data_IF_648491498923
#
_entry.id   IF_648491498923
#
_cell.length_a   1.000
_cell.length_b   1.000
_cell.length_c   1.000
_cell.angle_alpha   90.00
_cell.angle_beta   90.00
_cell.angle_gamma   90.00
#
_symmetry.space_group_name_H-M   'P 1'
#
loop_
_entity.id
_entity.type
_entity.pdbx_description
1 polymer ?
#
# COMPACT_ATOMS: atom_id res chain seq x y z
N UNK A 1 35.28 -27.10 17.23
CA UNK A 1 34.84 -27.46 15.99
C UNK A 1 33.67 -26.46 15.71
N UNK A 2 33.50 -24.86 15.62
CA UNK A 2 32.28 -24.13 15.93
C UNK A 2 31.90 -24.55 14.77
N UNK A 3 30.39 -25.48 14.83
CA UNK A 3 28.89 -25.66 13.63
C UNK A 3 28.76 -24.07 13.49
N UNK A 4 29.52 -23.53 12.21
CA UNK A 4 28.80 -22.33 11.52
C UNK A 4 27.49 -23.01 10.95
N UNK A 5 26.04 -22.51 11.91
CA UNK A 5 24.66 -22.88 11.46
C UNK A 5 24.81 -21.89 10.60
N UNK A 6 24.67 -22.25 9.16
CA UNK A 6 24.33 -21.53 7.57
C UNK A 6 22.98 -21.33 8.13
N UNK A 7 22.56 -20.38 8.37
CA UNK A 7 21.70 -19.39 8.58
C UNK A 7 21.03 -19.09 7.30
N UNK A 8 20.26 -19.86 6.15
CA UNK A 8 20.26 -19.90 5.07
C UNK A 8 18.48 -18.94 5.51
N UNK A 9 18.97 -17.47 5.31
CA UNK A 9 17.63 -17.21 5.44
C UNK A 9 16.68 -17.22 3.92
N UNK A 10 15.96 -17.92 4.23
CA UNK A 10 14.84 -17.77 3.29
C UNK A 10 14.30 -16.70 3.09
N UNK A 11 14.12 -16.46 1.89
CA UNK A 11 13.25 -15.23 1.66
C UNK A 11 11.48 -15.62 1.73
N UNK A 12 11.07 -15.02 2.23
CA UNK A 12 9.76 -15.41 2.35
C UNK A 12 8.68 -14.58 1.41
N UNK A 13 8.96 -15.12 0.17
CA UNK A 13 8.64 -14.52 -1.30
C UNK A 13 7.79 -15.51 -1.91
N UNK A 14 6.98 -15.61 -2.58
CA UNK A 14 6.01 -16.26 -4.10
C UNK A 14 6.84 -15.72 -5.07
N UNK A 15 6.83 -16.34 -6.05
CA UNK A 15 6.96 -15.45 -7.43
C UNK A 15 6.07 -16.61 -8.12
N UNK A 16 5.33 -15.50 -8.80
CA UNK A 16 4.01 -16.28 -9.60
C UNK A 16 3.80 -15.61 -11.12
N UNK A 17 4.17 -16.24 -12.11
CA UNK A 17 4.01 -16.08 -13.25
C UNK A 17 3.15 -16.79 -14.34
N UNK A 18 2.70 -16.75 -14.98
CA UNK A 18 1.93 -17.61 -16.10
C UNK A 18 2.88 -17.76 -17.00
N UNK A 19 3.94 -17.06 -17.44
CA UNK A 19 4.77 -17.56 -18.21
C UNK A 19 5.67 -17.97 -17.61
N UNK A 20 6.99 -18.90 -18.19
CA UNK A 20 8.22 -19.95 -17.11
C UNK A 20 9.43 -18.85 -17.60
N UNK A 21 9.42 -17.79 -18.58
CA UNK A 21 10.51 -16.99 -18.89
C UNK A 21 11.26 -16.21 -18.26
N UNK A 22 10.15 -16.12 -17.49
CA UNK A 22 10.34 -14.91 -16.21
C UNK A 22 11.09 -15.43 -15.23
N UNK A 23 11.08 -16.67 -14.42
CA UNK A 23 11.54 -16.95 -13.44
C UNK A 23 12.63 -17.66 -14.68
N UNK A 24 13.24 -18.44 -15.24
CA UNK A 24 14.73 -18.68 -15.59
C UNK A 24 15.10 -17.21 -15.48
N UNK A 25 15.13 -16.03 -15.74
CA UNK A 25 15.57 -14.68 -15.69
C UNK A 25 15.71 -14.63 -13.99
N UNK A 26 14.98 -14.78 -13.29
CA UNK A 26 15.55 -14.53 -11.91
C UNK A 26 16.49 -15.37 -11.21
N UNK A 27 16.12 -16.86 -11.60
CA UNK A 27 16.69 -17.73 -11.23
C UNK A 27 18.03 -17.68 -11.51
N UNK A 28 18.80 -17.14 -13.11
CA UNK A 28 20.22 -17.09 -13.09
C UNK A 28 20.55 -15.25 -12.50
N UNK A 29 19.73 -14.37 -11.95
CA UNK A 29 19.96 -13.21 -11.62
C UNK A 29 20.56 -13.69 -10.19
N UNK A 30 21.88 -12.67 -9.50
CA UNK A 30 22.57 -12.97 -8.22
C UNK A 30 21.92 -13.09 -7.20
N UNK A 31 20.56 -12.95 -7.00
CA UNK A 31 20.15 -13.12 -5.86
C UNK A 31 19.29 -14.67 -5.92
N UNK A 32 19.02 -14.96 -7.18
CA UNK A 32 18.13 -16.06 -7.36
C UNK A 32 18.12 -17.33 -6.51
N UNK A 33 19.40 -17.44 -6.19
CA UNK A 33 19.89 -18.97 -5.51
C UNK A 33 18.74 -18.64 -3.81
N UNK A 34 18.35 -17.29 -3.38
CA UNK A 34 18.03 -16.93 -2.16
C UNK A 34 16.67 -17.29 -1.94
N UNK A 35 15.95 -17.02 -3.11
CA UNK A 35 14.69 -18.04 -2.92
C UNK A 35 14.59 -19.05 -3.29
N UNK A 36 13.09 -19.43 -2.18
CA UNK A 36 13.37 -21.25 -2.22
C UNK A 36 12.65 -21.54 -3.75
N UNK A 37 13.05 -23.31 -4.12
CA UNK A 37 12.84 -23.56 -5.53
C UNK A 37 11.21 -23.54 -5.56
N UNK A 38 10.59 -24.06 -4.21
CA UNK A 38 9.42 -24.58 -4.26
C UNK A 38 8.10 -23.39 -4.45
N UNK A 39 9.05 -22.03 -4.03
CA UNK A 39 8.34 -20.81 -4.22
C UNK A 39 7.78 -19.96 -5.53
N UNK A 40 8.68 -20.70 -6.47
CA UNK A 40 8.25 -20.44 -7.70
C UNK A 40 7.35 -21.55 -8.35
N UNK A 41 6.00 -20.53 -8.52
CA UNK A 41 4.83 -20.79 -9.42
C UNK A 41 5.28 -20.40 -10.55
N UNK A 42 4.63 -21.49 -11.95
CA UNK A 42 4.93 -20.69 -12.92
C UNK A 42 3.81 -21.52 -13.93
N UNK A 43 2.99 -20.93 -14.87
CA UNK A 43 1.85 -21.00 -16.04
C UNK A 43 2.99 -22.07 -17.13
N UNK A 44 1.93 -22.83 -18.13
CA UNK A 44 2.97 -22.81 -19.65
C UNK A 44 2.58 -21.99 -20.70
N UNK A 45 1.21 -21.24 -20.24
CA UNK A 45 0.56 -20.51 -21.22
C UNK A 45 0.50 -18.60 -20.44
N UNK A 46 1.07 -17.75 -21.61
CA UNK A 46 0.97 -16.48 -21.01
C UNK A 46 -0.26 -16.07 -21.13
N UNK A 47 -1.15 -15.07 -20.50
CA UNK A 47 -1.75 -13.95 -20.56
C UNK A 47 -2.25 -13.44 -21.90
N UNK A 48 -1.06 -12.87 -22.64
CA UNK A 48 -1.10 -12.20 -23.65
C UNK A 48 -1.74 -10.99 -23.36
N UNK A 49 -1.06 -10.35 -22.32
CA UNK A 49 -1.43 -8.87 -22.26
C UNK A 49 -3.49 -8.92 -22.21
N UNK A 50 -4.38 -9.98 -21.67
CA UNK A 50 -5.68 -10.17 -21.48
C UNK A 50 -5.59 -10.15 -20.14
N UNK A 51 -6.50 -9.59 -19.32
CA UNK A 51 -7.09 -9.57 -18.16
C UNK A 51 -7.82 -10.56 -17.97
N UNK A 52 -8.81 -10.96 -19.07
CA UNK A 52 -9.92 -12.13 -19.03
C UNK A 52 -9.22 -13.89 -18.92
N UNK A 53 -8.21 -13.50 -19.71
CA UNK A 53 -7.16 -14.95 -19.75
C UNK A 53 -6.73 -15.03 -18.01
N UNK A 54 -5.83 -13.66 -17.82
CA UNK A 54 -5.79 -14.27 -16.38
C UNK A 54 -6.63 -14.27 -14.92
N UNK A 55 -7.85 -13.57 -15.21
CA UNK A 55 -8.56 -14.14 -14.26
C UNK A 55 -9.33 -15.32 -14.16
N UNK A 56 -9.99 -15.39 -15.79
CA UNK A 56 -11.19 -16.61 -15.04
C UNK A 56 -10.50 -17.64 -16.31
N UNK A 57 -9.17 -17.70 -17.05
CA UNK A 57 -9.07 -19.19 -17.15
C UNK A 57 -7.44 -19.68 -16.90
N UNK A 58 -6.37 -19.27 -17.15
CA UNK A 58 -4.90 -19.30 -16.99
C UNK A 58 -4.63 -19.12 -15.84
N UNK A 59 -4.96 -18.14 -15.39
CA UNK A 59 -4.40 -17.80 -13.58
C UNK A 59 -6.10 -18.54 -13.21
N UNK A 60 -6.95 -18.57 -13.21
CA UNK A 60 -7.59 -19.63 -12.60
C UNK A 60 -7.18 -21.15 -12.22
N UNK A 61 -6.41 -21.14 -13.45
CA UNK A 61 -6.15 -22.74 -13.27
C UNK A 61 -4.65 -22.85 -11.58
N UNK A 62 -4.19 -21.43 -12.22
CA UNK A 62 -2.89 -22.02 -11.20
C UNK A 62 -2.78 -20.94 -9.73
N UNK A 63 -4.34 -20.32 -9.99
CA UNK A 63 -4.48 -19.78 -8.25
C UNK A 63 -4.32 -20.69 -7.16
N UNK A 64 -5.14 -21.78 -7.62
CA UNK A 64 -4.97 -22.59 -5.85
C UNK A 64 -3.86 -23.41 -5.85
N UNK A 65 -2.76 -23.44 -6.46
CA UNK A 65 -1.06 -23.91 -6.12
C UNK A 65 -0.71 -22.82 -5.33
N UNK A 66 -1.08 -21.42 -5.77
CA UNK A 66 -0.66 -20.37 -4.96
C UNK A 66 -1.27 -19.95 -4.14
N UNK A 67 -2.29 -20.11 -3.59
CA UNK A 67 -2.48 -20.27 -2.27
C UNK A 67 -2.25 -21.16 -1.39
N UNK A 68 -2.42 -22.27 -1.98
CA UNK A 68 -1.80 -23.28 -0.96
C UNK A 68 -0.04 -23.16 -0.39
N UNK A 69 0.45 -22.30 -1.60
CA UNK A 69 1.46 -22.17 -1.18
C UNK A 69 1.72 -20.95 0.10
N UNK A 70 0.86 -20.01 -0.26
CA UNK A 70 0.88 -19.12 0.72
C UNK A 70 0.12 -19.44 1.69
N UNK A 71 -0.79 -20.07 1.68
CA UNK A 71 -0.90 -20.94 3.37
C UNK A 71 0.66 -21.63 4.22
N UNK A 72 1.30 -22.42 3.39
CA UNK A 72 2.16 -23.21 3.68
C UNK A 72 3.01 -22.11 4.99
N UNK A 73 3.60 -20.65 3.81
CA UNK A 73 4.08 -19.87 4.38
C UNK A 73 3.76 -18.91 5.45
N UNK A 74 2.22 -18.97 5.49
CA UNK A 74 1.28 -18.10 6.43
C UNK A 74 1.71 -19.27 7.66
N UNK A 75 1.07 -20.31 8.08
CA UNK A 75 1.38 -21.33 8.96
C UNK A 75 2.64 -21.49 9.62
N UNK A 76 3.79 -20.78 8.77
CA UNK A 76 5.43 -20.66 9.21
C UNK A 76 5.53 -19.50 9.45
N UNK A 77 5.11 -18.68 9.91
CA UNK A 77 4.77 -17.16 10.79
C UNK A 77 4.27 -17.54 12.13
N UNK A 78 5.00 -16.81 13.25
CA UNK A 78 4.77 -16.71 14.49
C UNK A 78 3.22 -16.00 14.56
N UNK A 79 3.59 -14.38 13.59
CA UNK A 79 1.88 -13.64 13.85
C UNK A 79 1.87 -12.23 12.51
N UNK A 80 1.17 -13.27 11.18
CA UNK A 80 1.86 -12.62 10.39
C UNK A 80 0.90 -11.25 10.14
N UNK A 81 1.25 -10.26 9.97
CA UNK A 81 1.09 -8.57 9.47
C UNK A 81 0.19 -8.25 8.87
N UNK A 82 0.66 -9.15 7.52
CA UNK A 82 -0.42 -8.74 5.94
C UNK A 82 0.32 -9.47 5.04
N UNK A 83 -0.20 -9.29 4.13
CA UNK A 83 0.84 -9.61 2.66
C UNK A 83 1.18 -8.26 1.71
N UNK A 84 2.22 -8.47 1.10
CA UNK A 84 2.36 -7.26 0.36
C UNK A 84 2.58 -7.72 -1.50
N UNK A 85 1.87 -7.09 -1.92
CA UNK A 85 1.59 -7.63 -4.00
C UNK A 85 2.10 -6.61 -4.07
N UNK A 86 2.43 -7.13 -5.36
CA UNK A 86 3.77 -6.12 -6.67
C UNK A 86 3.28 -6.67 -7.86
N UNK A 87 2.50 -5.73 -8.65
CA UNK A 87 1.94 -6.46 -9.96
C UNK A 87 1.95 -4.63 -10.85
N UNK A 88 2.08 -5.11 -11.86
CA UNK A 88 1.52 -4.35 -13.12
C UNK A 88 -0.32 -4.16 -13.19
N UNK A 89 -0.94 -3.51 -13.82
CA UNK A 89 -1.99 -3.20 -14.10
C UNK A 89 -2.26 -3.66 -15.75
N UNK A 90 -1.44 -3.13 -16.38
CA UNK A 90 -1.33 -2.91 -18.03
C UNK A 90 -1.14 -4.41 -18.35
N UNK A 91 -0.69 -5.32 -17.43
CA UNK A 91 -0.82 -6.66 -18.17
C UNK A 91 -1.91 -7.24 -18.52
N UNK A 92 -1.92 -8.49 -18.41
CA UNK A 92 -2.76 -9.68 -17.82
C UNK A 92 -2.51 -10.75 -17.27
N UNK A 93 -1.64 -11.44 -16.69
CA UNK A 93 -0.86 -12.18 -15.46
C UNK A 93 -1.28 -11.13 -14.23
N UNK A 94 -0.14 -10.37 -14.33
CA UNK A 94 0.29 -9.01 -12.89
C UNK A 94 -1.46 -8.71 -12.99
N UNK A 95 -2.03 -8.45 -13.23
CA UNK A 95 -3.32 -7.40 -13.40
C UNK A 95 -4.83 -8.44 -13.14
N UNK A 96 -4.90 -9.57 -14.03
CA UNK A 96 -6.03 -10.27 -14.26
C UNK A 96 -5.96 -11.55 -12.93
N UNK A 97 -4.63 -12.50 -13.12
CA UNK A 97 -4.23 -13.18 -11.92
C UNK A 97 -3.89 -12.69 -10.73
N UNK A 98 -3.73 -11.17 -10.73
CA UNK A 98 -3.05 -10.76 -9.82
C UNK A 98 -4.17 -10.04 -8.40
N UNK A 99 -5.34 -9.70 -9.24
CA UNK A 99 -6.22 -9.39 -8.40
C UNK A 99 -6.97 -10.62 -7.90
N UNK A 100 -7.07 -11.58 -8.82
CA UNK A 100 -8.05 -13.17 -8.53
C UNK A 100 -6.97 -13.84 -6.87
N UNK A 101 -6.22 -13.69 -7.57
CA UNK A 101 -5.05 -13.61 -6.10
C UNK A 101 -5.19 -12.88 -4.95
N UNK A 102 -4.93 -11.80 -5.16
CA UNK A 102 -5.91 -10.71 -3.94
C UNK A 102 -7.22 -11.57 -3.10
N UNK A 103 -8.36 -11.00 -4.10
CA UNK A 103 -9.66 -11.98 -3.64
C UNK A 103 -9.71 -12.81 -2.89
N UNK A 104 -8.85 -13.97 -3.33
CA UNK A 104 -8.63 -15.23 -2.55
C UNK A 104 -8.00 -15.49 -1.60
N UNK A 105 -6.83 -14.27 -1.22
CA UNK A 105 -6.65 -14.27 -0.22
C UNK A 105 -7.36 -13.62 1.33
N UNK A 106 -8.44 -12.52 0.56
CA UNK A 106 -8.82 -11.69 1.22
C UNK A 106 -10.17 -12.50 2.02
N UNK A 107 -10.04 -13.48 0.76
CA UNK A 107 -11.66 -14.53 0.78
C UNK A 107 -10.86 -15.46 2.63
N UNK A 108 -9.83 -16.14 2.80
CA UNK A 108 -8.79 -17.01 3.73
C UNK A 108 -8.55 -15.72 4.63
N UNK A 109 -8.28 -14.80 4.52
CA UNK A 109 -7.54 -13.91 5.42
C UNK A 109 -8.13 -12.60 5.46
N UNK A 110 -8.96 -12.67 6.26
CA UNK A 110 -10.07 -11.20 6.11
C UNK A 110 -9.17 -9.72 6.98
N UNK A 111 -8.71 -10.69 8.56
CA UNK A 111 -8.52 -9.77 9.20
C UNK A 111 -6.78 -9.69 8.89
N UNK A 112 -5.92 -9.60 7.80
CA UNK A 112 -4.86 -9.36 7.62
C UNK A 112 -4.85 -8.01 6.65
N UNK A 113 -3.74 -7.42 6.57
CA UNK A 113 -3.61 -5.94 5.83
C UNK A 113 -3.05 -6.65 4.68
N UNK A 114 -3.92 -5.91 3.64
CA UNK A 114 -3.57 -5.96 2.29
C UNK A 114 -2.98 -5.31 1.49
N UNK A 115 -1.74 -4.98 0.99
CA UNK A 115 -0.90 -4.16 0.50
C UNK A 115 -0.47 -4.20 -0.76
N UNK A 116 -0.49 -3.26 -2.12
CA UNK A 116 -0.43 -3.36 -3.28
C UNK A 116 0.81 -2.92 -3.76
N UNK A 117 1.51 -2.91 -4.41
CA UNK A 117 2.84 -1.84 -4.75
C UNK A 117 2.16 -1.79 -6.46
N UNK A 118 1.38 -0.96 -7.46
CA UNK A 118 0.55 -1.34 -8.22
C UNK A 118 1.42 -0.37 -9.06
N UNK A 119 1.63 -1.06 -10.25
CA UNK A 119 2.42 -0.16 -11.73
C UNK A 119 1.46 0.15 -12.37
N UNK A 120 0.86 1.30 -12.15
CA UNK A 120 0.51 1.70 -13.43
C UNK A 120 0.68 1.88 -14.96
N UNK A 121 -0.51 1.64 -16.03
CA UNK A 121 0.05 2.00 -17.54
C UNK A 121 0.51 3.53 -17.52
N UNK A 122 1.42 3.35 -18.74
CA UNK A 122 1.40 4.83 -19.32
C UNK A 122 1.58 4.59 -20.44
N UNK A 123 0.92 5.36 -21.56
CA UNK A 123 0.82 5.58 -23.10
C UNK A 123 2.70 6.09 -23.55
N UNK A 124 3.36 6.44 -22.50
CA UNK A 124 4.63 6.83 -23.26
C UNK A 124 5.93 5.62 -23.27
N UNK A 125 5.71 5.01 -22.29
CA UNK A 125 6.43 3.78 -21.87
C UNK A 125 5.94 2.19 -22.80
N UNK A 126 4.93 2.17 -22.58
CA UNK A 126 4.20 0.99 -23.54
C UNK A 126 3.47 1.21 -24.28
N UNK A 127 3.53 0.13 -25.54
CA UNK A 127 3.25 -0.23 -27.07
C UNK A 127 1.73 -0.53 -27.20
N UNK A 128 1.37 -1.10 -25.65
CA UNK A 128 0.40 -1.99 -25.49
C UNK A 128 -0.93 -1.07 -25.69
N UNK A 129 -2.06 -1.61 -26.87
CA UNK A 129 -3.12 -0.53 -26.81
C UNK A 129 -4.29 -1.38 -25.81
N UNK A 130 -3.94 -2.02 -25.16
CA UNK A 130 -5.48 -2.89 -24.32
C UNK A 130 -5.20 -2.37 -22.71
N UNK A 131 -3.74 -1.66 -22.18
CA UNK A 131 -3.64 -1.63 -21.24
C UNK A 131 -5.05 -1.10 -20.52
N UNK A 132 -5.61 0.27 -20.87
CA UNK A 132 -6.63 0.90 -20.34
C UNK A 132 -7.51 -0.17 -19.84
N UNK A 133 -8.22 -1.06 -20.54
CA UNK A 133 -9.37 -1.90 -20.39
C UNK A 133 -8.56 -2.72 -18.92
N UNK A 134 -7.31 -3.85 -19.07
CA UNK A 134 -6.52 -4.26 -17.66
C UNK A 134 -6.90 -3.62 -16.49
N UNK A 135 -6.31 -2.14 -16.89
CA UNK A 135 -6.13 -0.99 -15.77
C UNK A 135 -7.80 -0.72 -14.91
N UNK A 136 -8.27 -0.57 -15.85
CA UNK A 136 -10.07 -0.09 -15.42
C UNK A 136 -10.47 -1.58 -14.85
N UNK A 137 -10.13 -3.29 -14.99
CA UNK A 137 -10.82 -3.94 -14.87
C UNK A 137 -9.83 -4.00 -13.43
N UNK A 138 -8.50 -3.80 -12.94
CA UNK A 138 -8.02 -4.08 -11.60
C UNK A 138 -7.90 -3.18 -10.87
N UNK A 139 -8.40 -2.05 -11.00
CA UNK A 139 -8.44 -0.73 -10.20
C UNK A 139 -9.69 -1.39 -9.55
N UNK A 140 -11.14 -1.68 -10.33
CA UNK A 140 -12.12 -2.18 -9.55
C UNK A 140 -12.00 -2.74 -8.76
N UNK A 141 -11.35 -4.08 -8.65
CA UNK A 141 -11.07 -5.27 -7.95
C UNK A 141 -10.17 -4.94 -6.42
N UNK A 142 -9.22 -3.78 -7.17
CA UNK A 142 -8.26 -3.07 -6.22
C UNK A 142 -9.20 -2.20 -4.77
N UNK A 143 -9.86 -1.30 -5.59
CA UNK A 143 -10.91 -0.47 -4.81
C UNK A 143 -11.53 -1.31 -3.23
N UNK A 144 -12.31 -2.49 -3.73
CA UNK A 144 -12.83 -3.42 -2.67
C UNK A 144 -11.91 -4.66 -1.74
N UNK A 145 -10.71 -4.61 -2.55
CA UNK A 145 -10.02 -6.17 -1.50
C UNK A 145 -8.53 -5.61 -1.27
N UNK A 146 -7.65 -4.44 -1.42
CA UNK A 146 -6.63 -4.03 -0.44
C UNK A 146 -7.46 -2.75 0.29
N UNK A 147 -6.57 -3.35 1.62
CA UNK A 147 -6.49 -2.08 2.52
C UNK A 147 -5.48 -1.02 2.01
N UNK A 148 -4.06 -0.69 1.27
CA UNK A 148 -3.40 0.24 0.81
C UNK A 148 -2.85 -0.22 -0.53
N UNK A 149 -3.52 0.70 -1.38
CA UNK A 149 -2.11 0.56 -2.67
C UNK A 149 -0.85 2.24 -3.11
N UNK A 150 0.10 1.62 -3.21
CA UNK A 150 0.96 1.99 -3.56
C UNK A 150 0.54 2.85 -5.54
N UNK A 151 0.12 3.45 -6.02
CA UNK A 151 0.40 4.04 -7.30
C UNK A 151 1.53 4.53 -7.62
N UNK A 152 2.47 3.64 -8.67
CA UNK A 152 4.11 3.94 -9.08
C UNK A 152 3.11 4.02 -10.50
N UNK A 153 3.60 4.70 -11.17
CA UNK A 153 3.49 5.36 -12.48
C UNK A 153 4.77 5.50 -13.68
N UNK A 154 4.76 4.37 -14.22
CA UNK A 154 5.89 4.87 -15.03
C UNK A 154 6.11 5.92 -15.75
N UNK A 155 5.00 6.70 -15.90
CA UNK A 155 5.16 8.04 -16.62
C UNK A 155 6.61 9.16 -15.82
N UNK A 156 5.92 9.10 -14.51
CA UNK A 156 6.60 9.77 -13.59
C UNK A 156 7.74 9.40 -13.18
N UNK A 157 7.64 7.90 -13.34
CA UNK A 157 9.42 7.75 -13.12
C UNK A 157 10.37 7.98 -14.07
N UNK A 158 10.14 7.47 -15.74
CA UNK A 158 10.18 8.13 -16.89
C UNK A 158 11.10 9.52 -16.80
N UNK A 159 9.72 10.27 -16.29
CA UNK A 159 10.01 11.76 -15.99
C UNK A 159 11.19 11.98 -15.18
N UNK A 160 10.69 11.44 -13.86
CA UNK A 160 12.32 11.97 -13.36
C UNK A 160 13.38 11.38 -13.44
N UNK A 161 13.73 10.22 -14.14
CA UNK A 161 14.73 9.56 -14.28
C UNK A 161 15.76 10.48 -15.84
N UNK A 162 14.51 10.91 -17.12
CA UNK A 162 15.24 11.81 -17.53
C UNK A 162 15.55 13.19 -17.39
N UNK A 163 14.31 13.81 -16.84
CA UNK A 163 14.87 15.68 -16.39
C UNK A 163 15.03 15.46 -14.89
N UNK A 164 15.09 14.69 -14.06
CA UNK A 164 16.02 15.00 -12.65
C UNK A 164 17.00 14.12 -12.85
N UNK A 165 17.32 13.03 -12.84
CA UNK A 165 18.77 12.25 -12.63
C UNK A 165 19.12 12.27 -14.12
N UNK A 166 18.73 13.44 -15.17
CA UNK A 166 19.55 13.30 -16.45
C UNK A 166 20.11 11.76 -17.34
N UNK A 167 19.31 11.06 -16.90
CA UNK A 167 19.69 9.94 -18.18
C UNK A 167 18.81 9.99 -19.31
N UNK A 168 19.74 10.39 -20.61
CA UNK A 168 19.60 10.29 -21.76
C UNK A 168 18.44 8.96 -22.48
N UNK A 169 18.30 8.00 -22.33
CA UNK A 169 17.89 7.18 -21.99
C UNK A 169 17.25 6.08 -21.34
N UNK A 170 16.73 6.41 -20.47
CA UNK A 170 16.00 5.53 -19.36
C UNK A 170 15.46 4.00 -19.61
N UNK A 171 16.23 3.07 -18.93
CA UNK A 171 15.64 1.73 -18.55
C UNK A 171 15.33 1.25 -17.91
N UNK A 172 14.45 -0.19 -17.89
CA UNK A 172 13.78 -0.56 -16.82
C UNK A 172 14.44 -1.19 -15.89
N UNK A 173 15.45 -1.17 -16.10
CA UNK A 173 16.71 -1.30 -14.52
C UNK A 173 16.74 0.06 -13.58
N UNK A 174 16.44 1.31 -14.26
CA UNK A 174 16.79 2.33 -13.69
C UNK A 174 15.17 2.82 -13.08
N UNK A 175 13.96 2.85 -13.34
CA UNK A 175 13.19 3.01 -13.15
C UNK A 175 12.41 1.69 -11.87
N UNK A 176 13.11 0.88 -11.90
CA UNK A 176 13.29 -0.58 -11.06
C UNK A 176 13.95 0.22 -9.63
N UNK A 177 14.86 0.88 -9.89
CA UNK A 177 16.11 1.46 -8.78
C UNK A 177 15.19 2.20 -7.89
N UNK A 178 14.20 3.24 -8.96
CA UNK A 178 13.57 4.36 -8.04
C UNK A 178 12.50 3.46 -6.96
N UNK A 179 12.25 2.31 -7.56
CA UNK A 179 10.68 1.58 -7.22
C UNK A 179 11.11 0.52 -6.32
N UNK A 180 12.77 0.37 -6.23
CA UNK A 180 12.92 -0.38 -5.25
C UNK A 180 13.34 0.54 -4.28
N UNK A 181 14.20 1.56 -4.04
CA UNK A 181 14.12 2.78 -3.21
C UNK A 181 13.06 3.22 -2.79
N UNK A 182 11.48 3.62 -3.02
CA UNK A 182 10.42 3.46 -2.63
C UNK A 182 10.15 2.51 -1.92
N UNK A 183 9.98 1.72 -1.87
CA UNK A 183 9.22 0.40 -1.57
C UNK A 183 10.19 -0.07 -0.07
N UNK A 184 11.71 0.07 -0.46
CA UNK A 184 12.43 -0.22 1.05
C UNK A 184 12.40 0.81 1.64
N UNK A 185 11.83 2.13 1.42
CA UNK A 185 11.29 3.39 2.22
C UNK A 185 10.37 2.90 3.46
N UNK A 186 9.04 2.42 2.55
CA UNK A 186 7.67 2.48 2.85
C UNK A 186 7.70 1.46 3.97
N UNK A 187 8.29 -0.02 3.69
CA UNK A 187 8.97 -0.96 4.63
C UNK A 187 9.64 -1.01 5.61
N UNK A 188 10.12 0.19 5.52
CA UNK A 188 11.08 0.80 6.93
C UNK A 188 11.11 0.86 8.49
N UNK A 189 9.89 0.87 8.60
CA UNK A 189 9.22 0.37 10.01
C UNK A 189 9.08 -0.85 10.31
N UNK A 190 8.50 -1.63 9.47
CA UNK A 190 8.57 -2.77 9.61
C UNK A 190 10.09 -4.01 9.77
N UNK A 191 10.80 -3.54 8.75
CA UNK A 191 12.53 -3.98 9.28
C UNK A 191 13.23 -3.57 10.21
N UNK A 192 13.14 -2.15 10.54
CA UNK A 192 14.25 -1.69 11.21
C UNK A 192 13.26 -1.07 12.94
N UNK A 193 13.97 -1.39 13.71
CA UNK A 193 13.62 -0.20 14.86
C UNK A 193 13.40 0.89 14.82
N UNK A 194 12.61 1.58 14.80
CA UNK A 194 12.68 3.25 14.67
C UNK A 194 11.98 3.36 16.04
N UNK A 195 12.25 4.89 16.49
CA UNK A 195 11.52 5.79 17.54
C UNK A 195 9.84 5.73 17.64
N UNK A 196 9.50 5.56 16.22
CA UNK A 196 7.90 5.48 16.04
C UNK A 196 7.71 4.11 15.05
N UNK A 197 7.60 3.03 15.66
CA UNK A 197 7.24 1.87 15.33
C UNK A 197 5.93 2.07 14.98
N UNK A 198 5.68 2.02 13.76
CA UNK A 198 4.47 1.77 12.85
C UNK A 198 4.40 0.72 11.95
N UNK A 199 3.41 -0.74 12.71
CA UNK A 199 3.07 -1.56 12.47
C UNK A 199 1.98 -1.70 10.72
N UNK A 200 1.94 -2.62 10.24
CA UNK A 200 1.31 -2.03 8.88
C UNK A 200 -0.32 -1.61 8.97
N UNK A 201 -1.41 -2.40 10.25
CA UNK A 201 -2.28 -1.62 10.54
C UNK A 201 -2.55 -0.82 10.97
N UNK A 202 -1.34 -0.14 11.77
CA UNK A 202 -1.50 1.05 12.18
C UNK A 202 -0.94 2.24 11.42
N UNK A 203 -0.11 2.07 9.48
CA UNK A 203 -0.15 2.82 9.12
C UNK A 203 -1.37 3.11 8.09
N UNK A 204 -1.72 2.09 8.02
CA UNK A 204 -3.38 1.62 7.36
C UNK A 204 -4.72 2.99 7.92
N UNK A 205 -4.89 3.05 9.34
CA UNK A 205 -5.35 3.44 9.88
C UNK A 205 -5.33 5.04 9.96
N UNK A 206 -3.88 5.43 9.93
CA UNK A 206 -3.49 6.88 10.02
C UNK A 206 -3.75 7.68 8.21
N UNK A 207 -3.42 6.27 7.47
CA UNK A 207 -3.26 6.82 6.04
C UNK A 207 -4.37 6.77 5.56
N UNK A 208 -5.51 5.98 5.59
CA UNK A 208 -6.98 5.67 5.18
C UNK A 208 -8.05 6.28 5.90
N UNK A 209 -8.44 7.49 5.46
CA UNK A 209 -9.81 7.85 6.40
C UNK A 209 -10.74 7.32 5.98
N UNK A 210 -11.08 6.99 4.68
CA UNK A 210 -12.30 6.54 4.22
C UNK A 210 -11.47 4.87 3.68
N UNK A 211 -12.58 3.57 4.00
CA UNK A 211 -11.97 2.31 3.24
C UNK A 211 -11.69 2.50 1.79
N UNK A 212 -12.60 3.29 0.84
CA UNK A 212 -12.26 3.34 -0.76
C UNK A 212 -11.37 4.47 -0.93
N UNK A 213 -10.89 5.07 -0.01
CA UNK A 213 -9.29 6.53 -0.57
C UNK A 213 -8.33 5.52 0.03
N UNK A 214 -8.08 4.75 -0.69
CA UNK A 214 -6.39 4.18 -0.22
C UNK A 214 -5.21 3.68 -0.79
N UNK A 215 -5.97 4.47 -2.16
CA UNK A 215 -4.86 4.81 -3.25
C UNK A 215 -4.02 6.32 -2.73
N UNK A 216 -2.12 6.01 -2.47
CA UNK A 216 -1.29 6.31 -2.18
C UNK A 216 -0.40 6.93 -3.22
N UNK A 217 0.24 8.15 -3.24
CA UNK A 217 1.04 8.49 -4.32
C UNK A 217 2.38 8.63 -3.35
N UNK A 218 3.31 7.49 -3.52
CA UNK A 218 4.52 7.19 -3.26
C UNK A 218 5.74 8.51 -3.58
N UNK A 219 6.55 9.17 -2.77
CA UNK A 219 7.46 9.97 -3.62
C UNK A 219 9.05 9.46 -2.87
N UNK A 220 10.61 9.48 -3.24
CA UNK A 220 11.42 9.55 -2.70
C UNK A 220 12.50 10.81 -3.01
N UNK A 221 13.14 11.18 -1.66
CA UNK A 221 13.87 11.84 -1.54
C UNK A 221 15.44 11.30 -0.78
N UNK A 222 16.18 12.14 -1.45
CA UNK A 222 16.58 12.63 -2.54
C UNK A 222 16.80 11.99 -3.86
N UNK A 223 16.67 12.48 -5.09
CA UNK A 223 16.66 12.39 -6.18
C UNK A 223 17.55 12.94 -6.89
N UNK A 224 18.99 12.73 -6.50
CA UNK A 224 20.01 13.17 -7.23
C UNK A 224 20.98 12.79 -7.86
N UNK A 225 21.38 13.19 -9.20
CA UNK A 225 21.74 12.95 -10.64
C UNK A 225 23.07 11.94 -9.75
N UNK A 226 24.08 11.01 -10.50
CA UNK A 226 25.08 10.68 -9.96
C UNK A 226 26.51 11.13 -9.79
N UNK A 227 26.25 12.41 -10.80
CA UNK A 227 27.46 13.14 -11.01
C UNK A 227 27.22 14.34 -10.07
N UNK A 228 26.14 14.46 -9.40
CA UNK A 228 25.71 15.83 -8.67
C UNK A 228 25.86 15.56 -6.82
N UNK A 229 25.85 14.17 -6.71
CA UNK A 229 25.64 13.59 -5.58
C UNK A 229 26.70 14.10 -4.04
N UNK A 230 28.04 14.03 -5.06
CA UNK A 230 29.01 14.18 -4.15
C UNK A 230 28.90 15.90 -3.50
N UNK A 231 28.66 16.57 -4.48
CA UNK A 231 28.32 18.17 -4.37
C UNK A 231 27.54 18.97 -3.54
N UNK A 232 26.40 18.05 -3.35
CA UNK A 232 25.33 18.65 -2.05
C UNK A 232 24.84 17.78 -0.95
N UNK A 233 25.27 18.99 -0.18
CA UNK A 233 24.64 18.71 0.90
C UNK A 233 23.64 18.50 1.61
N UNK A 234 23.27 17.05 1.75
CA UNK A 234 21.66 16.86 1.92
C UNK A 234 21.27 17.23 3.43
N UNK A 235 20.33 18.18 3.99
CA UNK A 235 20.02 18.76 4.92
C UNK A 235 18.46 18.31 5.76
N UNK A 236 17.83 18.17 6.34
CA UNK A 236 16.27 18.18 6.73
C UNK A 236 15.63 18.66 5.88
N UNK A 237 15.94 19.92 6.22
CA UNK A 237 14.86 21.16 5.13
C UNK A 237 15.18 21.03 3.64
N UNK A 238 15.98 20.29 3.23
CA UNK A 238 15.80 20.11 1.92
C UNK A 238 15.14 18.72 1.42
N UNK A 239 15.54 17.89 2.19
CA UNK A 239 14.86 16.76 2.17
C UNK A 239 13.21 17.14 2.28
N UNK A 240 13.00 17.42 3.14
CA UNK A 240 11.46 18.25 3.62
C UNK A 240 10.82 18.20 2.02
N UNK A 241 11.49 19.74 1.57
CA UNK A 241 11.14 20.73 0.56
C UNK A 241 11.03 19.88 -0.54
N UNK A 242 11.76 18.80 -0.79
CA UNK A 242 11.67 17.68 -1.75
C UNK A 242 10.58 16.98 -1.60
N UNK A 243 10.40 16.14 -0.87
CA UNK A 243 9.32 15.47 -0.30
C UNK A 243 7.73 16.21 -1.10
N UNK A 244 7.67 17.58 -0.76
CA UNK A 244 6.73 18.16 -1.33
C UNK A 244 6.38 18.37 -2.88
N UNK A 245 7.72 18.48 -3.59
CA UNK A 245 8.16 18.83 -4.51
C UNK A 245 7.31 17.86 -5.66
N UNK A 246 6.29 18.42 -6.67
CA UNK A 246 6.02 17.76 -7.96
C UNK A 246 6.41 16.55 -8.50
N UNK A 247 7.86 17.12 -8.85
CA UNK A 247 8.67 16.55 -9.59
C UNK A 247 9.34 15.11 -8.98
N UNK A 248 9.22 15.13 -8.05
CA UNK A 248 9.75 14.21 -7.09
C UNK A 248 9.10 12.90 -6.81
N UNK A 249 7.06 12.65 -7.08
CA UNK A 249 6.25 11.99 -7.00
C UNK A 249 6.35 11.03 -7.97
N UNK A 250 6.12 9.38 -7.64
CA UNK A 250 6.42 8.72 -8.28
C UNK A 250 5.21 8.40 -9.06
N UNK A 251 4.54 9.38 -9.30
CA UNK A 251 2.80 9.40 -9.49
C UNK A 251 2.58 10.42 -10.36
N UNK A 252 2.19 10.19 -11.70
CA UNK A 252 1.82 11.34 -12.56
C UNK A 252 0.82 12.20 -12.22
N UNK A 253 0.72 12.98 -11.07
CA UNK A 253 0.14 13.80 -10.59
C UNK A 253 0.62 15.08 -10.31
N UNK A 254 -0.39 16.39 -10.15
CA UNK A 254 0.54 17.88 -9.92
C UNK A 254 -0.21 17.90 -8.13
N UNK A 255 0.15 17.49 -7.03
CA UNK A 255 -0.64 17.42 -5.84
C UNK A 255 -1.09 18.74 -5.65
N UNK A 256 -0.85 20.22 -6.57
CA UNK A 256 -1.31 21.19 -6.03
C UNK A 256 -2.73 21.20 -6.42
N UNK A 257 -3.03 19.91 -7.40
CA UNK A 257 -4.13 20.54 -7.78
C UNK A 257 -5.31 19.77 -7.12
N UNK A 258 -4.90 19.17 -5.86
CA UNK A 258 -6.07 18.75 -5.28
C UNK A 258 -5.37 18.60 -3.33
N UNK A 259 -6.17 18.20 -2.85
CA UNK A 259 -5.66 18.20 -1.10
C UNK A 259 -4.92 17.11 -0.63
N UNK A 260 -4.09 16.99 0.08
CA UNK A 260 -4.05 16.16 1.05
C UNK A 260 -4.94 15.50 2.46
N UNK A 261 -5.68 14.34 2.46
CA UNK A 261 -6.18 13.59 3.17
C UNK A 261 -5.16 13.72 4.36
N UNK A 262 -4.52 12.67 4.41
CA UNK A 262 -2.84 12.70 4.78
C UNK A 262 -1.57 12.21 4.20
N UNK A 263 -0.65 12.60 5.31
CA UNK A 263 0.51 12.50 4.51
C UNK A 263 1.40 11.49 5.38
N UNK A 264 2.30 10.86 5.24
CA UNK A 264 3.11 10.03 6.26
C UNK A 264 4.76 10.38 5.72
N UNK A 265 5.34 10.90 6.04
CA UNK A 265 7.02 10.80 5.91
C UNK A 265 7.88 9.65 6.84
N UNK A 266 8.44 9.11 5.66
CA UNK A 266 9.50 8.17 6.73
C UNK A 266 10.76 8.72 6.19
N UNK A 267 11.53 9.51 7.43
CA UNK A 267 12.87 9.57 7.48
C UNK A 267 13.61 8.96 7.82
N UNK A 268 15.20 8.40 7.30
CA UNK A 268 16.13 7.58 7.06
C UNK A 268 17.76 8.20 7.61
N UNK A 269 18.41 7.55 8.42
CA UNK A 269 19.56 8.52 9.25
C UNK A 269 19.39 9.10 10.23
N UNK A 270 20.52 9.14 10.67
CA UNK A 270 20.96 10.08 11.89
C UNK A 270 20.54 11.63 11.79
N UNK A 271 19.92 11.78 12.09
CA UNK A 271 18.53 13.38 12.31
C UNK A 271 18.29 13.61 13.52
N UNK A 272 18.03 14.78 13.85
CA UNK A 272 16.87 15.18 15.25
C UNK A 272 15.52 14.96 14.96
N UNK A 273 15.17 14.02 15.36
CA UNK A 273 13.52 13.78 15.56
C UNK A 273 12.76 15.26 15.62
N UNK A 274 13.26 16.05 16.45
CA UNK A 274 12.52 17.93 16.70
C UNK A 274 12.42 18.21 15.21
N UNK A 275 14.16 18.79 14.89
CA UNK A 275 13.94 18.83 13.69
C UNK A 275 13.32 19.09 12.38
N UNK A 276 13.21 17.32 12.19
CA UNK A 276 11.84 16.97 11.56
C UNK A 276 10.72 17.48 11.51
N UNK A 277 9.93 16.97 12.97
CA UNK A 277 8.87 17.70 13.26
C UNK A 277 9.00 19.40 12.86
N UNK A 278 10.06 20.09 13.36
CA UNK A 278 9.69 21.12 12.70
C UNK A 278 9.55 21.66 11.56
N UNK A 279 10.33 21.06 10.65
CA UNK A 279 10.35 21.29 9.34
C UNK A 279 8.77 20.81 8.28
N UNK A 280 8.69 19.47 8.83
CA UNK A 280 7.26 19.05 8.49
C UNK A 280 5.89 20.28 9.31
N UNK A 281 5.86 20.88 10.24
CA UNK A 281 4.82 21.87 10.55
C UNK A 281 4.98 23.13 9.95
N UNK A 282 6.22 23.11 9.74
CA UNK A 282 6.52 24.42 8.79
C UNK A 282 5.67 24.35 7.49
N UNK A 283 6.15 23.23 6.73
CA UNK A 283 5.68 23.26 5.21
C UNK A 283 4.05 22.84 5.64
N UNK A 284 3.54 22.59 6.15
CA UNK A 284 2.12 22.68 6.77
C UNK A 284 1.20 23.52 6.81
N UNK A 285 1.98 24.75 7.84
CA UNK A 285 1.69 26.03 8.04
C UNK A 285 1.62 26.83 6.41
N UNK A 286 2.65 26.71 5.86
CA UNK A 286 3.07 27.41 4.41
C UNK A 286 2.12 27.16 3.58
N UNK A 287 1.80 25.96 3.44
CA UNK A 287 0.87 25.15 2.54
C UNK A 287 -0.40 24.76 3.10
N UNK A 288 -1.17 25.41 3.94
CA UNK A 288 -2.57 24.52 4.75
C UNK A 288 -3.45 24.99 3.72
N UNK A 289 -3.74 25.30 2.65
CA UNK A 289 -4.42 25.80 1.82
C UNK A 289 -4.88 24.27 0.94
N UNK A 290 -3.76 23.33 0.69
CA UNK A 290 -3.52 22.17 0.41
C UNK A 290 -3.73 20.91 1.20
N UNK A 291 -3.86 20.95 2.72
CA UNK A 291 -4.38 20.02 3.45
C UNK A 291 -5.41 20.23 3.73
N UNK A 292 -6.19 19.29 3.74
CA UNK A 292 -7.25 19.23 4.29
C UNK A 292 -7.77 19.77 5.77
N UNK A 293 -8.82 20.40 6.10
CA UNK A 293 -8.49 21.75 7.59
C UNK A 293 -9.71 20.56 8.03
N UNK A 294 -10.64 19.57 8.17
CA UNK A 294 -11.67 18.38 8.91
C UNK A 294 -10.65 17.49 9.53
N UNK A 295 -9.63 17.18 8.96
CA UNK A 295 -8.67 16.11 9.37
C UNK A 295 -7.67 16.61 10.50
N UNK A 296 -7.89 16.56 11.89
CA UNK A 296 -6.58 17.04 12.71
C UNK A 296 -5.52 16.13 12.25
N UNK A 297 -4.20 17.01 12.81
CA UNK A 297 -2.82 15.92 12.61
C UNK A 297 -3.10 14.78 11.63
N UNK A 298 -2.87 15.11 10.67
CA UNK A 298 -3.07 14.45 9.08
C UNK A 298 -1.60 13.92 8.52
N UNK A 299 -0.43 14.75 9.38
CA UNK A 299 0.55 14.58 8.78
C UNK A 299 1.11 13.59 9.83
N UNK A 300 1.95 12.37 9.90
CA UNK A 300 2.72 11.51 10.46
C UNK A 300 4.18 11.49 9.87
N UNK A 301 4.98 11.54 10.94
CA UNK A 301 6.54 11.51 10.84
C UNK A 301 7.03 9.82 11.56
N UNK A 302 8.00 9.27 10.64
CA UNK A 302 8.59 8.29 11.39
C UNK A 302 9.98 8.67 11.21
N UNK A 303 11.15 8.68 12.15
CA UNK A 303 12.51 8.07 11.85
C UNK A 303 13.28 6.82 12.26
N UNK A 304 13.72 6.63 11.68
CA UNK A 304 14.68 5.58 11.41
C UNK A 304 16.47 5.51 11.38
N UNK A 305 17.40 5.48 12.53
CA UNK A 305 18.61 5.75 12.30
C UNK A 305 19.29 5.30 11.03
N UNK A 306 18.90 3.70 10.59
CA UNK A 306 19.54 3.54 9.70
C UNK A 306 19.09 3.79 8.00
N UNK A 307 20.31 4.41 7.41
CA UNK A 307 20.24 4.78 6.28
C UNK A 307 19.69 4.54 5.56
N UNK A 308 19.41 4.59 4.04
CA UNK A 308 19.97 3.21 2.72
C UNK A 308 21.02 3.31 2.52
N UNK A 309 21.29 2.29 1.36
CA UNK A 309 22.98 2.04 0.84
C UNK A 309 22.78 2.92 0.10
N UNK A 310 24.11 3.83 -0.10
CA UNK A 310 24.86 4.48 -0.65
C UNK A 310 24.13 6.02 -0.15
N UNK A 311 23.38 6.24 0.56
CA UNK A 311 23.18 7.85 1.30
C UNK A 311 23.19 7.70 2.59
N UNK A 312 23.50 9.31 2.99
CA UNK A 312 23.41 9.25 4.50
C UNK A 312 22.54 9.48 5.09
N UNK A 313 21.58 10.33 4.61
CA UNK A 313 19.81 10.10 4.57
C UNK A 313 19.22 10.31 3.60
N UNK A 314 17.77 10.44 3.51
CA UNK A 314 16.87 9.25 2.89
C UNK A 314 15.45 10.05 3.91
N UNK A 315 14.59 10.21 2.60
CA UNK A 315 13.37 10.42 2.97
C UNK A 315 11.82 9.86 2.25
N UNK A 316 10.74 9.15 2.56
CA UNK A 316 10.35 8.32 1.35
C UNK A 316 8.68 9.15 2.12
N UNK A 317 8.40 9.65 1.10
CA UNK A 317 7.10 9.99 0.90
C UNK A 317 5.49 9.31 0.64
N UNK A 318 4.96 9.52 1.70
CA UNK A 318 3.54 8.51 1.04
C UNK A 318 2.39 9.48 1.46
N UNK A 319 1.62 9.96 0.28
CA UNK A 319 0.50 11.09 0.30
C UNK A 319 -0.84 10.56 0.01
N UNK A 320 -1.59 10.69 0.58
CA UNK A 320 -3.08 9.91 0.43
C UNK A 320 -3.62 11.53 -0.13
N UNK A 321 -3.41 11.86 -1.58
CA UNK A 321 -4.16 13.38 -2.59
C UNK A 321 -5.05 13.30 -3.10
N UNK A 322 -5.94 13.69 -2.82
CA UNK A 322 -7.17 13.82 -3.82
C UNK A 322 -6.81 14.07 -5.78
N UNK A 323 -5.59 14.53 -5.96
CA UNK A 323 -4.96 14.72 -6.80
C UNK A 323 -4.61 13.76 -7.82
N UNK A 324 -4.80 12.39 -7.09
CA UNK A 324 -4.79 11.10 -7.84
C UNK A 324 -6.03 10.59 -8.52
N UNK A 325 -7.04 11.39 -8.39
CA UNK A 325 -8.42 11.55 -9.84
C UNK A 325 -7.28 11.44 -10.73
N UNK A 326 -6.57 12.57 -11.22
CA UNK A 326 -6.53 12.70 -12.12
C UNK A 326 -5.53 11.08 -13.63
N UNK A 327 -5.06 10.39 -12.35
CA UNK A 327 -4.32 9.34 -13.50
C UNK A 327 -5.79 8.18 -13.66
N UNK A 328 -7.06 8.17 -12.67
CA UNK A 328 -8.24 7.68 -12.81
C UNK A 328 -8.78 8.12 -13.94
N UNK A 329 -9.02 9.04 -14.08
CA UNK A 329 -9.83 10.01 -14.92
C UNK A 329 -8.99 9.82 -16.39
N UNK A 330 -7.89 9.88 -16.81
CA UNK A 330 -6.77 9.37 -17.56
C UNK A 330 -7.18 8.08 -18.09
N UNK A 331 -7.16 7.23 -17.29
CA UNK A 331 -6.91 5.57 -17.47
C UNK A 331 -8.82 5.62 -17.88
N UNK A 332 -9.86 6.37 -17.39
CA UNK A 332 -11.24 6.13 -17.96
C UNK A 332 -11.16 7.04 -19.00
N UNK A 333 -10.78 8.13 -19.46
CA UNK A 333 -10.50 8.72 -20.47
C UNK A 333 -10.45 8.08 -22.09
N UNK A 334 -9.02 6.86 -21.67
CA UNK A 334 -8.72 6.42 -22.33
C UNK A 334 -9.68 4.75 -22.62
N UNK A 335 -9.92 3.86 -21.54
CA UNK A 335 -10.97 2.69 -21.72
C UNK A 335 -11.93 3.59 -22.52
N UNK A 336 -12.51 4.56 -22.11
CA UNK A 336 -13.95 4.97 -22.84
C UNK A 336 -14.12 5.01 -24.23
N UNK A 337 -13.04 5.43 -24.89
CA UNK A 337 -12.86 5.92 -26.16
C UNK A 337 -12.63 5.15 -26.85
N UNK A 338 -11.93 2.94 -25.97
CA UNK A 338 -12.24 2.16 -26.44
C UNK A 338 -13.08 1.50 -26.38
N UNK A 339 -13.93 1.27 -25.05
CA UNK A 339 -15.50 0.76 -24.90
C UNK A 339 -16.61 1.16 -26.21
N UNK A 340 -16.55 2.44 -26.25
CA UNK A 340 -17.60 3.13 -27.47
C UNK A 340 -17.54 2.56 -28.75
N UNK A 341 -16.17 2.22 -29.28
CA UNK A 341 -15.70 1.25 -30.40
C UNK A 341 -15.99 -0.34 -30.92
N UNK A 342 -16.04 -0.54 -29.26
CA UNK A 342 -15.78 -1.93 -28.85
C UNK A 342 -14.67 -2.63 -29.90
N UNK A 343 -13.57 -2.31 -29.82
CA UNK A 343 -12.09 -2.65 -29.95
C UNK A 343 -11.87 -3.38 -28.89
N UNK A 344 -11.16 -4.42 -29.80
CA UNK A 344 -10.42 -5.59 -28.37
C UNK A 344 -11.53 -6.66 -27.79
N UNK A 345 -12.28 -6.13 -28.09
CA UNK A 345 -13.58 -6.71 -27.06
C UNK A 345 -13.94 -8.16 -26.62
N UNK A 346 -13.82 -8.76 -27.85
CA UNK A 346 -14.15 -10.04 -28.42
C UNK A 346 -12.61 -10.77 -27.85
N UNK A 347 -11.80 -10.14 -27.31
CA UNK A 347 -10.57 -10.91 -26.61
C UNK A 347 -11.22 -11.46 -25.24
N UNK A 348 -11.57 -10.35 -24.52
CA UNK A 348 -12.05 -10.84 -23.29
C UNK A 348 -13.79 -11.27 -23.50
N UNK A 349 -14.70 -11.47 -24.17
CA UNK A 349 -15.81 -11.93 -23.98
C UNK A 349 -15.58 -13.39 -24.80
N UNK A 350 -14.68 -14.13 -25.24
CA UNK A 350 -13.98 -14.95 -25.65
C UNK A 350 -13.45 -15.96 -24.56
N UNK A 351 -13.22 -15.51 -23.39
CA UNK A 351 -12.68 -16.35 -22.33
C UNK A 351 -13.70 -16.13 -21.17
N UNK A 352 -15.28 -15.96 -21.57
CA UNK A 352 -16.38 -16.19 -20.57
C UNK A 352 -16.76 -14.69 -20.13
N UNK A 353 -16.02 -13.52 -19.91
CA UNK A 353 -16.34 -12.52 -19.30
C UNK A 353 -17.42 -11.43 -19.82
N UNK A 354 -18.14 -11.18 -19.25
CA UNK A 354 -19.87 -10.75 -19.79
C UNK A 354 -19.31 -8.61 -20.18
N UNK A 355 -19.83 -8.60 -21.27
CA UNK A 355 -20.30 -6.62 -21.59
C UNK A 355 -20.24 -6.04 -20.34
N UNK A 356 -21.33 -6.48 -19.41
CA UNK A 356 -21.96 -5.94 -18.12
C UNK A 356 -20.73 -5.56 -17.10
N UNK A 357 -19.48 -6.53 -17.33
CA UNK A 357 -18.66 -6.27 -16.45
C UNK A 357 -17.64 -4.88 -16.47
N UNK A 358 -17.14 -4.46 -18.19
CA UNK A 358 -16.97 -3.79 -18.29
C UNK A 358 -17.88 -2.23 -17.96
N UNK A 359 -18.76 -2.47 -17.75
CA UNK A 359 -19.59 -0.96 -17.58
C UNK A 359 -19.74 -1.17 -16.03
N UNK A 360 -19.58 -2.12 -14.63
CA UNK A 360 -19.57 -2.13 -13.79
C UNK A 360 -18.73 -1.34 -13.56
N UNK A 361 -16.99 -1.81 -14.23
CA UNK A 361 -15.94 -1.50 -13.55
C UNK A 361 -15.64 0.20 -14.22
N UNK A 362 -16.46 0.45 -15.12
CA UNK A 362 -15.89 2.08 -15.77
C UNK A 362 -17.24 2.42 -14.47
N UNK A 363 -18.13 2.30 -14.33
CA UNK A 363 -19.31 2.82 -13.12
C UNK A 363 -18.62 2.93 -12.14
N UNK A 364 -17.63 1.48 -11.41
CA UNK A 364 -17.18 2.05 -10.29
C UNK A 364 -15.54 3.05 -10.37
N UNK A 365 -14.75 3.58 -10.70
CA UNK A 365 -13.95 3.63 -11.55
C UNK A 365 -14.52 5.17 -11.38
N UNK A 366 -15.72 5.72 -11.77
CA UNK A 366 -16.24 7.08 -11.99
C UNK A 366 -16.41 7.44 -10.66
N UNK A 367 -16.86 6.58 -10.23
CA UNK A 367 -17.80 6.92 -8.43
C UNK A 367 -16.74 7.15 -7.30
N UNK A 368 -15.35 6.60 -7.88
CA UNK A 368 -14.03 6.81 -6.75
C UNK A 368 -13.37 8.34 -7.46
N UNK A 369 -13.73 8.82 -8.76
CA UNK A 369 -13.39 9.81 -8.93
C UNK A 369 -14.33 11.08 -8.42
N UNK A 370 -15.28 10.60 -8.58
CA UNK A 370 -16.71 11.35 -7.92
C UNK A 370 -16.50 12.08 -6.36
N UNK A 371 -16.22 11.04 -5.93
CA UNK A 371 -15.90 10.87 -4.57
C UNK A 371 -14.68 11.48 -3.82
N UNK A 372 -13.60 11.50 -5.04
CA UNK A 372 -12.14 12.00 -4.20
C UNK A 372 -12.24 13.25 -4.51
N UNK A 373 -13.38 14.35 -5.57
CA UNK A 373 -13.82 15.36 -5.78
C UNK A 373 -14.83 15.92 -4.66
N UNK A 374 -15.78 15.41 -4.31
CA UNK A 374 -16.37 15.44 -3.55
C UNK A 374 -15.41 15.76 -1.87
N UNK A 375 -14.47 15.05 -1.41
CA UNK A 375 -13.86 15.39 -0.63
C UNK A 375 -12.77 16.54 -0.67
N UNK A 376 -12.34 16.55 -1.95
CA UNK A 376 -11.53 17.83 -2.91
C UNK A 376 -12.47 19.11 -1.99
N UNK A 377 -13.57 19.43 -2.63
CA UNK A 377 -14.07 20.37 -2.39
C UNK A 377 -14.93 20.46 -1.01
N UNK A 378 -15.11 19.72 -0.82
CA UNK A 378 -15.35 19.34 1.22
C UNK A 378 -14.72 20.69 1.60
N UNK A 379 -15.16 21.47 3.01
CA UNK A 379 -14.66 22.51 3.46
C UNK A 379 -15.36 22.61 4.78
N UNK A 380 -14.91 22.19 6.36
CA UNK A 380 -14.88 22.11 7.60
C UNK A 380 -16.59 22.45 7.92
N UNK A 381 -17.26 23.61 7.11
CA UNK A 381 -18.43 23.97 7.49
C UNK A 381 -19.97 22.98 6.69
N UNK A 382 -19.42 22.10 6.31
CA UNK A 382 -20.54 20.94 6.01
C UNK A 382 -20.71 20.00 7.27
N UNK A 383 -21.90 20.54 8.16
CA UNK A 383 -22.11 19.41 9.13
C UNK A 383 -22.27 18.33 9.02
N UNK A 384 -20.86 17.46 8.88
CA UNK A 384 -20.50 16.16 9.05
C UNK A 384 -21.31 15.54 10.02
N UNK A 385 -23.31 14.82 9.42
CA UNK A 385 -23.58 13.83 10.87
C UNK A 385 -22.92 12.93 10.46
N UNK A 386 -22.52 12.23 11.99
CA UNK A 386 -21.41 10.71 11.57
C UNK A 386 -22.99 9.90 12.02
N UNK A 387 -22.92 8.81 10.51
CA UNK A 387 -23.47 7.71 10.70
C UNK A 387 -23.69 7.33 12.10
N UNK A 388 -24.34 7.51 12.86
CA UNK A 388 -24.65 6.54 14.54
C UNK A 388 -25.25 5.36 14.32
N UNK A 389 -24.57 4.24 13.78
CA UNK A 389 -24.67 3.09 13.68
C UNK A 389 -23.57 2.21 14.13
N UNK A 390 -22.34 2.84 15.35
CA UNK A 390 -21.62 2.22 15.61
C UNK A 390 -21.54 1.92 16.92
N UNK A 391 -21.90 0.83 17.76
CA UNK A 391 -21.73 0.88 18.91
C UNK A 391 -20.72 0.47 19.83
N UNK A 392 -20.11 2.03 20.40
CA UNK A 392 -18.42 1.50 21.18
C UNK A 392 -18.59 0.89 22.52
N UNK A 393 -17.70 -0.24 22.40
CA UNK A 393 -17.69 -0.82 23.12
C UNK A 393 -16.36 -0.50 23.82
N UNK A 394 -16.89 0.47 24.79
CA UNK A 394 -15.78 0.57 25.80
C UNK A 394 -14.32 -0.07 26.33
N UNK A 395 -13.36 -0.15 25.78
CA UNK A 395 -11.89 -0.80 25.96
C UNK A 395 -11.44 -0.33 27.58
N UNK A 396 -11.53 -0.67 28.68
CA UNK A 396 -11.53 0.40 29.66
C UNK A 396 -9.55 0.61 29.79
N UNK A 397 -9.27 1.76 29.89
CA UNK A 397 -7.62 2.05 29.85
C UNK A 397 -7.51 2.46 31.39
N UNK A 398 -6.03 1.23 31.85
CA UNK A 398 -5.70 1.15 32.79
C UNK A 398 -5.71 2.40 33.44
N UNK A 399 -6.13 3.07 34.63
CA UNK A 399 -5.30 3.55 35.51
C UNK A 399 -5.53 3.13 37.23
N UNK A 400 -4.60 3.02 37.60
CA UNK A 400 -4.88 2.63 39.17
C UNK A 400 -5.72 3.33 40.38
N UNK A 401 -6.44 3.27 40.44
CA UNK A 401 -6.58 3.74 42.06
C UNK A 401 -7.19 3.08 42.69
N UNK A 402 -6.97 2.77 43.83
CA UNK A 402 -6.92 1.51 45.22
C UNK A 402 -8.29 2.51 46.17
N UNK A 403 -9.01 1.55 45.88
CA UNK A 403 -10.51 1.50 46.80
C UNK A 403 -10.82 0.45 47.30
N UNK A 404 -10.33 0.10 48.51
CA UNK A 404 -10.51 -1.50 49.31
C UNK A 404 -11.93 -1.69 49.16
N UNK A 405 -12.39 -2.63 48.43
CA UNK A 405 -13.49 -3.40 48.37
C UNK A 405 -13.79 -4.29 49.72
N UNK A 406 -14.66 -3.71 50.72
CA UNK A 406 -15.08 -4.56 51.99
C UNK A 406 -16.08 -6.07 51.12
N UNK A 407 -16.25 -7.16 51.21
CA UNK A 407 -16.28 -8.02 50.97
C UNK A 407 -17.42 -8.22 52.26
N UNK A 408 -18.43 -7.84 52.69
CA UNK A 408 -19.98 -8.52 53.73
C UNK A 408 -20.20 -9.80 53.41
N UNK A 409 -19.59 -10.57 53.81
CA UNK A 409 -19.50 -11.83 53.59
C UNK A 409 -21.04 -12.46 54.64
N UNK A 410 -22.31 -12.14 54.69
CA UNK A 410 -23.36 -12.80 55.39
C UNK A 410 -23.22 -13.90 55.66
N UNK A 411 -22.68 -14.23 56.84
CA UNK A 411 -22.30 -15.28 57.51
C UNK A 411 -23.92 -15.27 58.55
N UNK A 412 -24.62 -16.58 58.07
CA UNK A 412 -26.02 -16.72 58.70
C UNK A 412 -25.12 -17.15 60.43
N UNK A 413 -26.09 -16.46 61.88
CA UNK A 413 -25.39 -17.48 62.68
C UNK A 413 -26.71 -17.74 63.06
N UNK A 414 -26.40 -18.86 63.67
CA UNK A 414 -27.49 -20.18 64.20
C UNK A 414 -27.48 -19.37 65.57
N UNK A 415 -28.28 -18.71 66.15
CA UNK A 415 -28.65 -18.04 67.50
C UNK A 415 -29.48 -19.36 68.63
N UNK A 416 -28.29 -19.91 69.42
CA UNK A 416 -29.22 -20.60 70.29
C UNK A 416 -29.33 -19.97 71.35
N UNK A 417 -30.65 -20.11 71.62
CA UNK A 417 -31.99 -19.66 73.04
C UNK A 417 -31.33 -20.36 74.16
N UNK A 418 -30.82 -19.66 75.32
CA UNK A 418 -30.28 -19.53 76.47
C UNK A 418 -32.03 -18.97 77.35
N UNK A 419 -32.55 -19.92 77.60
CA UNK A 419 -33.17 -19.79 79.13
C UNK A 419 -33.11 -20.75 79.75
N UNK A 420 -32.59 -20.58 81.18
CA UNK A 420 -33.19 -20.96 82.19
C UNK A 420 -34.43 -21.63 82.60
N UNK A 421 -34.52 -22.21 82.93
CA UNK A 421 -33.97 -23.48 84.48
C UNK A 421 -35.55 -24.32 84.84
N UNK A 422 -35.26 -25.21 85.54
CA UNK A 422 -35.53 -26.01 86.79
C UNK A 422 -36.86 -27.25 85.86
N UNK A 423 -35.70 -28.44 86.89
CA UNK A 423 -36.74 -29.57 87.42
C UNK A 423 -37.16 -30.55 86.87
N UNK A 424 -36.61 -32.06 87.28
CA UNK A 424 -36.97 -33.20 87.19
C UNK A 424 -36.75 -34.38 86.41
#
# INVERSE_FOLDING_TARGET
MREIVHLQIGQRALLVDLEPGTMDSVRGSRIGKLFRPDNFIHGSSGAGNNWAKGHYTEGAELVEQVVDRVRNEAESCDCMQGFQFVHSLGGGTGSGMGTLIINKIREEYPDRIMNSFSIMPSPKVSDTVVEPYNATLSIHQLIENTDETYCIDNEALYDICFRTLKLTTPSYGDLNHLVSLTMSGVTTSLRFPGQLNADLRKLAVNMVPFPRLHFFMPGFAPLTARGSQQYRALTVPELTQQMFDARNMMTACDPRRGRYLTVAGVFRGRMSTKEVDEQMLAIQQKNSNYFVDWIPHNVKVAVCDIPPRGLKMASTFIGNNTAIQEIFRRIGEQFSVMFRRKAFLHWYTGEGMDELEFTEAESNLNDLVSEYQQYQDATADLDWEPDEDIPEEEVPSSSAVTMQRTVEVKTETVTETTRQLDDM
#
